data_IF_447209971693
#
_entry.id   IF_447209971693
#
_cell.length_a   1.000
_cell.length_b   1.000
_cell.length_c   1.000
_cell.angle_alpha   90.00
_cell.angle_beta   90.00
_cell.angle_gamma   90.00
#
_symmetry.space_group_name_H-M   'P 1'
#
loop_
_entity.id
_entity.type
_entity.pdbx_description
1 polymer ?
#
# COMPACT_ATOMS: atom_id res chain seq x y z
N UNK A 1 52.12 0.31 7.69
CA UNK A 1 50.70 -0.03 8.02
C UNK A 1 49.69 1.37 7.41
N UNK A 2 50.05 2.60 7.51
CA UNK A 2 49.00 3.48 7.21
C UNK A 2 48.56 3.77 5.64
N UNK A 3 48.98 3.22 4.90
CA UNK A 3 48.62 3.11 3.24
C UNK A 3 47.60 2.29 3.08
N UNK A 4 47.69 1.11 3.69
CA UNK A 4 46.80 -0.31 3.52
C UNK A 4 45.75 0.48 4.32
N UNK A 5 45.61 1.38 5.78
CA UNK A 5 44.49 1.51 6.68
C UNK A 5 43.80 2.36 5.46
N UNK A 6 44.04 3.47 4.47
CA UNK A 6 43.68 5.02 3.94
C UNK A 6 43.55 4.08 2.56
N UNK A 7 43.34 3.10 2.24
CA UNK A 7 42.73 2.40 1.27
C UNK A 7 42.16 1.60 1.40
N UNK A 8 41.95 1.18 2.76
CA UNK A 8 40.92 0.51 3.55
C UNK A 8 39.65 1.42 3.59
N UNK A 9 39.69 2.38 4.35
CA UNK A 9 38.69 3.43 4.50
C UNK A 9 38.04 4.02 3.19
N UNK A 10 38.81 4.55 1.77
CA UNK A 10 38.32 5.14 0.70
C UNK A 10 37.52 3.77 0.38
N UNK A 11 37.68 2.61 0.00
CA UNK A 11 36.98 1.66 -0.10
C UNK A 11 35.48 1.41 0.45
N UNK A 12 35.81 1.19 2.16
CA UNK A 12 34.75 1.44 3.28
C UNK A 12 33.74 2.45 2.88
N UNK A 13 33.99 3.94 2.43
CA UNK A 13 33.19 4.96 2.21
C UNK A 13 32.51 4.87 0.50
N UNK A 14 33.12 3.95 -0.31
CA UNK A 14 32.57 4.07 -1.35
C UNK A 14 31.69 3.09 -1.27
N UNK A 15 31.64 1.33 -0.54
CA UNK A 15 30.77 1.10 -0.38
C UNK A 15 29.44 1.21 0.33
N UNK A 16 29.28 2.20 1.45
CA UNK A 16 28.56 2.76 2.35
C UNK A 16 27.66 3.40 1.22
N UNK A 17 28.19 4.62 0.35
CA UNK A 17 27.43 5.14 -0.34
C UNK A 17 26.86 4.46 -1.88
N UNK A 18 27.35 3.55 -2.30
CA UNK A 18 26.35 2.63 -3.03
C UNK A 18 25.26 1.49 -2.37
N UNK A 19 25.22 1.22 -0.82
CA UNK A 19 24.20 0.40 -0.55
C UNK A 19 23.83 1.58 0.52
N UNK A 20 23.70 2.61 0.37
CA UNK A 20 22.86 3.78 1.06
C UNK A 20 21.06 3.82 0.69
N UNK A 21 20.51 3.71 1.29
CA UNK A 21 18.57 3.32 1.47
C UNK A 21 18.62 4.11 0.69
N UNK A 22 17.43 4.14 -0.24
CA UNK A 22 16.37 5.01 -0.82
C UNK A 22 17.13 5.58 -1.83
N UNK A 23 16.04 5.38 -3.55
CA UNK A 23 16.29 5.51 -4.82
C UNK A 23 16.95 7.62 -5.02
N UNK A 24 15.74 8.18 -4.43
CA UNK A 24 15.92 9.58 -3.86
C UNK A 24 17.24 9.78 -3.75
N UNK A 25 17.25 9.09 -2.31
CA UNK A 25 18.86 9.93 -1.96
C UNK A 25 19.76 9.53 -2.33
N UNK A 26 19.64 8.55 -3.13
CA UNK A 26 21.21 7.58 -3.95
C UNK A 26 21.24 8.55 -4.91
N UNK A 27 19.88 9.26 -5.64
CA UNK A 27 19.68 10.17 -6.74
C UNK A 27 20.55 11.04 -6.91
N UNK A 28 19.71 12.20 -5.38
CA UNK A 28 20.85 12.95 -4.87
C UNK A 28 21.87 13.13 -4.82
N UNK A 29 22.34 11.54 -4.42
CA UNK A 29 23.99 12.09 -4.04
C UNK A 29 24.79 11.71 -5.21
N UNK A 30 24.55 11.04 -5.80
CA UNK A 30 24.91 10.78 -7.08
C UNK A 30 25.07 12.21 -8.00
N UNK A 31 24.09 12.68 -7.98
CA UNK A 31 23.93 14.22 -9.08
C UNK A 31 24.65 15.17 -8.52
N UNK A 32 25.16 14.84 -7.00
CA UNK A 32 25.99 15.87 -6.29
C UNK A 32 27.17 15.51 -6.51
N UNK A 33 27.62 14.27 -6.97
CA UNK A 33 29.05 13.73 -6.72
C UNK A 33 29.15 13.52 -8.29
N UNK A 34 29.02 13.24 -9.47
CA UNK A 34 29.11 12.80 -10.86
C UNK A 34 28.27 13.79 -11.91
N UNK A 35 29.41 14.66 -12.71
CA UNK A 35 28.45 15.51 -13.46
C UNK A 35 27.86 14.65 -14.78
N UNK A 36 26.83 15.10 -15.54
CA UNK A 36 26.55 13.97 -16.19
C UNK A 36 25.11 12.66 -15.79
N UNK A 37 24.35 13.10 -14.44
CA UNK A 37 23.60 12.22 -13.99
C UNK A 37 22.62 12.46 -14.57
N UNK A 38 21.07 11.89 -15.72
CA UNK A 38 20.42 12.12 -15.68
C UNK A 38 19.52 12.76 -14.66
N UNK A 39 18.57 14.04 -14.90
CA UNK A 39 17.74 14.28 -13.72
C UNK A 39 16.05 13.39 -14.10
N UNK A 40 15.75 13.47 -12.40
CA UNK A 40 15.02 12.43 -13.07
C UNK A 40 13.57 12.98 -13.84
N UNK A 41 12.82 12.17 -13.59
CA UNK A 41 11.95 12.10 -15.18
C UNK A 41 10.68 13.24 -14.27
N UNK A 42 9.99 13.83 -14.62
CA UNK A 42 8.99 14.30 -14.27
C UNK A 42 7.61 13.60 -13.48
N UNK A 43 7.44 13.74 -12.11
CA UNK A 43 6.43 12.87 -11.82
C UNK A 43 5.54 12.21 -12.55
N UNK A 44 5.12 13.22 -13.04
CA UNK A 44 3.71 12.58 -14.10
C UNK A 44 4.31 11.52 -15.10
N UNK A 45 5.38 11.42 -15.02
CA UNK A 45 6.15 10.42 -16.51
C UNK A 45 6.01 8.91 -15.53
N UNK A 46 6.35 9.03 -14.19
CA UNK A 46 6.27 7.43 -13.16
C UNK A 46 4.32 7.56 -13.26
N UNK A 47 3.83 8.36 -13.20
CA UNK A 47 2.43 7.46 -12.78
C UNK A 47 2.16 7.48 -14.40
N UNK A 48 2.35 7.88 -15.20
CA UNK A 48 1.49 7.11 -16.82
C UNK A 48 2.72 5.89 -17.05
N UNK A 49 3.97 5.08 -16.41
CA UNK A 49 4.48 3.96 -16.87
C UNK A 49 3.69 2.94 -15.52
N UNK A 50 3.51 3.31 -14.35
CA UNK A 50 2.89 2.72 -13.87
C UNK A 50 1.57 2.41 -14.36
N UNK A 51 0.56 2.86 -14.19
CA UNK A 51 -0.71 3.22 -14.86
C UNK A 51 -0.45 2.32 -16.46
N UNK A 52 0.38 2.05 -17.80
CA UNK A 52 0.23 1.12 -18.56
C UNK A 52 1.24 0.38 -17.89
N UNK A 53 1.77 -0.19 -16.94
CA UNK A 53 2.66 -1.70 -16.53
C UNK A 53 1.02 -2.25 -15.60
N UNK A 54 0.36 -1.59 -14.69
CA UNK A 54 -0.73 -2.10 -14.24
C UNK A 54 -1.84 -2.35 -15.14
N UNK A 55 -1.90 -1.52 -16.55
CA UNK A 55 -3.18 -1.97 -17.56
C UNK A 55 -2.37 -3.85 -18.68
N UNK A 56 -1.10 -3.53 -18.42
CA UNK A 56 -0.48 -4.45 -19.45
C UNK A 56 -0.23 -6.23 -18.20
N UNK A 57 -0.41 -5.89 -16.93
CA UNK A 57 -0.45 -6.91 -15.93
C UNK A 57 -2.13 -6.98 -15.90
N UNK A 58 -3.11 -6.19 -15.93
CA UNK A 58 -4.17 -6.95 -16.15
C UNK A 58 -4.59 -7.39 -17.43
N UNK A 59 -4.10 -6.70 -18.49
CA UNK A 59 -4.14 -7.61 -19.76
C UNK A 59 -3.66 -9.22 -19.86
N UNK A 60 -2.63 -9.63 -19.01
CA UNK A 60 -1.88 -10.43 -19.27
C UNK A 60 -2.62 -11.50 -18.31
N UNK A 61 -3.26 -10.95 -17.17
CA UNK A 61 -4.15 -11.71 -16.37
C UNK A 61 -5.23 -12.09 -16.78
N UNK A 62 -5.98 -11.62 -17.56
CA UNK A 62 -7.17 -11.32 -18.47
C UNK A 62 -7.38 -11.89 -19.55
N UNK A 63 -6.32 -12.14 -20.41
CA UNK A 63 -5.72 -13.05 -21.27
C UNK A 63 -5.47 -14.66 -20.85
N UNK A 64 -4.75 -14.82 -19.82
CA UNK A 64 -4.73 -15.92 -18.87
C UNK A 64 -6.32 -16.71 -18.45
N UNK A 65 -7.22 -15.86 -18.29
CA UNK A 65 -8.71 -16.30 -17.80
C UNK A 65 -9.81 -16.25 -18.40
N UNK A 66 -9.42 -16.60 -20.02
CA UNK A 66 -10.60 -15.95 -21.18
C UNK A 66 -11.32 -17.27 -21.19
N UNK A 67 -10.83 -18.45 -20.03
CA UNK A 67 -12.16 -19.80 -20.22
C UNK A 67 -12.71 -19.94 -18.98
N UNK A 68 -13.52 -19.19 -18.72
CA UNK A 68 -14.83 -18.96 -18.42
C UNK A 68 -15.08 -17.58 -18.14
N UNK A 69 -16.58 -17.20 -19.33
CA UNK A 69 -17.21 -15.75 -19.60
C UNK A 69 -18.18 -16.35 -17.85
N UNK A 70 -17.77 -15.29 -17.24
CA UNK A 70 -18.74 -15.06 -15.50
C UNK A 70 -18.56 -13.36 -15.68
N UNK A 71 -19.86 -13.02 -15.14
CA UNK A 71 -20.74 -11.58 -14.64
C UNK A 71 -19.72 -11.40 -13.57
N UNK A 72 -19.35 -10.16 -13.55
CA UNK A 72 -18.67 -8.74 -12.14
C UNK A 72 -19.06 -9.60 -11.05
N UNK A 73 -18.92 -10.83 -10.54
CA UNK A 73 -18.67 -11.20 -8.93
C UNK A 73 -17.47 -9.80 -8.30
N UNK A 74 -18.10 -8.81 -8.03
CA UNK A 74 -17.23 -8.24 -7.16
C UNK A 74 -16.99 -8.17 -5.59
N UNK A 75 -17.70 -9.09 -5.01
CA UNK A 75 -18.03 -9.67 -3.43
C UNK A 75 -16.41 -10.48 -3.02
N UNK A 76 -16.47 -9.90 -1.95
CA UNK A 76 -15.55 -10.74 -0.99
C UNK A 76 -15.74 -11.23 0.15
N UNK A 77 -15.26 -12.74 0.65
CA UNK A 77 -15.61 -13.09 2.02
C UNK A 77 -14.32 -13.38 2.68
N UNK A 78 -14.48 -13.45 4.21
CA UNK A 78 -13.33 -13.36 4.90
C UNK A 78 -13.45 -14.42 5.05
N UNK A 79 -12.00 -15.18 4.93
CA UNK A 79 -12.19 -16.77 4.86
C UNK A 79 -12.80 -17.50 6.07
N UNK A 80 -12.55 -16.97 7.32
CA UNK A 80 -12.99 -17.68 8.89
C UNK A 80 -14.53 -17.99 8.64
N UNK A 81 -15.20 -16.88 8.10
CA UNK A 81 -16.56 -16.62 7.88
C UNK A 81 -16.93 -17.59 6.75
N UNK A 82 -16.13 -17.66 5.62
CA UNK A 82 -16.60 -18.62 4.26
C UNK A 82 -16.96 -20.01 5.13
N UNK A 83 -15.74 -20.46 6.00
CA UNK A 83 -15.08 -21.40 6.43
C UNK A 83 -16.58 -21.69 7.94
N UNK A 84 -17.32 -20.82 8.00
CA UNK A 84 -18.53 -20.98 9.45
C UNK A 84 -17.36 -21.10 10.90
N UNK A 85 -16.16 -20.59 10.82
CA UNK A 85 -15.35 -20.75 12.23
C UNK A 85 -15.42 -19.13 12.84
N UNK A 86 -16.63 -19.70 13.31
CA UNK A 86 -17.35 -18.30 13.87
C UNK A 86 -17.04 -18.05 15.53
N UNK A 87 -16.13 -19.15 16.16
CA UNK A 87 -15.78 -19.35 17.40
C UNK A 87 -14.56 -18.75 17.39
N UNK A 88 -13.42 -18.40 16.34
CA UNK A 88 -12.36 -17.61 16.14
C UNK A 88 -12.52 -16.42 16.27
N UNK A 89 -13.64 -15.96 16.34
CA UNK A 89 -13.82 -14.39 16.33
C UNK A 89 -15.33 -13.66 17.72
N UNK A 90 -16.06 -14.55 17.65
CA UNK A 90 -17.29 -14.98 18.62
C UNK A 90 -17.06 -15.80 19.73
N UNK A 91 -17.70 -15.12 20.60
CA UNK A 91 -17.56 -16.03 22.38
C UNK A 91 -19.02 -15.42 22.81
N UNK A 92 -19.70 -16.16 23.37
CA UNK A 92 -21.44 -16.01 23.46
C UNK A 92 -20.87 -15.55 24.63
N UNK A 93 -20.01 -16.36 25.96
CA UNK A 93 -20.24 -16.36 27.40
C UNK A 93 -19.53 -14.59 27.58
N UNK A 94 -18.82 -13.76 26.70
CA UNK A 94 -18.66 -12.96 26.88
C UNK A 94 -19.63 -11.68 26.39
N UNK A 95 -19.47 -10.82 27.17
CA UNK A 95 -20.29 -9.06 26.86
C UNK A 95 -20.69 -8.94 25.71
N UNK A 96 -19.28 -8.76 25.26
CA UNK A 96 -18.97 -8.17 23.96
C UNK A 96 -19.00 -8.83 23.06
N UNK A 97 -19.46 -10.38 23.13
CA UNK A 97 -19.64 -11.49 21.96
C UNK A 97 -18.39 -11.15 21.32
N UNK A 98 -17.26 -11.48 21.81
CA UNK A 98 -15.90 -11.23 20.67
C UNK A 98 -15.17 -11.73 21.67
N UNK A 99 -13.63 -12.74 20.98
CA UNK A 99 -13.06 -13.14 22.03
C UNK A 99 -12.17 -12.35 22.53
N UNK A 100 -11.71 -10.70 21.61
CA UNK A 100 -11.05 -10.10 21.99
C UNK A 100 -11.78 -8.59 21.92
N UNK A 101 -11.45 -7.36 22.26
CA UNK A 101 -11.66 -6.13 22.08
C UNK A 101 -11.37 -6.01 19.79
N UNK A 102 -12.21 -4.70 19.94
CA UNK A 102 -12.83 -4.59 17.94
C UNK A 102 -11.46 -4.41 17.88
N UNK A 103 -10.42 -3.70 18.36
CA UNK A 103 -8.90 -2.91 17.92
C UNK A 103 -8.15 -3.53 18.32
N UNK A 104 -8.32 -4.97 18.80
CA UNK A 104 -7.20 -5.99 19.18
C UNK A 104 -7.57 -6.96 17.69
N UNK A 105 -8.70 -7.54 17.54
CA UNK A 105 -9.36 -8.83 17.33
C UNK A 105 -8.90 -9.35 16.18
N UNK A 106 -8.46 -8.46 15.16
CA UNK A 106 -8.06 -8.35 13.58
C UNK A 106 -6.78 -8.85 13.84
N UNK A 107 -5.68 -8.37 14.49
CA UNK A 107 -4.49 -9.14 15.32
C UNK A 107 -3.80 -10.34 15.11
N UNK A 108 -5.06 -10.83 15.99
CA UNK A 108 -5.18 -12.06 16.32
C UNK A 108 -4.20 -12.80 15.02
N UNK A 109 -4.69 -12.41 13.94
CA UNK A 109 -4.25 -13.58 12.63
C UNK A 109 -3.77 -12.86 11.89
N UNK A 110 -3.73 -11.42 11.51
CA UNK A 110 -2.94 -10.02 10.94
C UNK A 110 -2.24 -9.71 11.55
N UNK A 111 -0.86 -9.94 12.13
CA UNK A 111 -0.18 -9.20 13.27
C UNK A 111 0.44 -8.21 12.34
N UNK A 112 0.86 -8.16 10.92
CA UNK A 112 1.53 -7.57 9.99
C UNK A 112 1.05 -6.99 9.07
N UNK A 113 -0.47 -6.52 9.20
CA UNK A 113 -1.17 -5.64 8.60
C UNK A 113 -0.59 -4.40 8.52
N UNK A 114 -0.89 -3.97 9.48
CA UNK A 114 0.41 -2.25 9.91
C UNK A 114 1.88 -3.11 9.55
N UNK A 115 2.67 -2.61 8.90
CA UNK A 115 3.70 -3.15 8.55
C UNK A 115 4.68 -1.91 7.96
N UNK A 116 4.65 -1.02 8.59
CA UNK A 116 5.50 0.33 8.22
C UNK A 116 5.78 1.50 9.21
N UNK A 117 6.46 2.29 9.13
CA UNK A 117 6.48 3.58 10.03
C UNK A 117 5.52 4.65 9.99
N UNK A 118 4.90 5.35 9.04
CA UNK A 118 3.95 6.15 8.43
C UNK A 118 2.77 4.93 8.48
N UNK A 119 1.67 5.37 9.60
CA UNK A 119 0.73 4.66 9.85
C UNK A 119 -0.77 5.63 9.58
N UNK A 120 -1.36 4.86 8.73
CA UNK A 120 -2.37 5.75 8.76
C UNK A 120 -3.99 5.78 10.01
N UNK A 121 -4.14 6.91 10.33
CA UNK A 121 -4.69 7.12 11.69
C UNK A 121 -5.93 6.01 11.88
N UNK A 122 -6.99 5.38 11.11
CA UNK A 122 -7.86 4.53 11.71
C UNK A 122 -7.29 2.75 11.72
N UNK A 123 -6.41 3.15 11.22
CA UNK A 123 -5.22 1.38 11.00
C UNK A 123 -4.24 1.56 12.56
N UNK A 124 -4.02 2.63 12.95
CA UNK A 124 -3.32 2.86 14.33
C UNK A 124 -3.70 2.85 15.63
N UNK A 125 -5.21 2.87 15.49
CA UNK A 125 -5.87 2.57 16.46
C UNK A 125 -6.90 1.31 16.35
N UNK A 126 -6.60 0.10 15.70
CA UNK A 126 -7.69 -0.84 14.93
C UNK A 126 -8.77 -0.63 14.92
N UNK A 127 -9.05 0.59 13.89
CA UNK A 127 -10.67 0.81 13.56
C UNK A 127 -10.74 0.21 12.04
N UNK A 128 -10.05 -0.86 12.31
CA UNK A 128 -10.57 -1.58 10.68
C UNK A 128 -11.68 -1.96 10.16
N UNK A 129 -13.01 -2.34 11.37
CA UNK A 129 -14.04 -1.50 10.62
C UNK A 129 -14.21 -0.22 10.43
N UNK A 130 -13.94 0.57 10.14
CA UNK A 130 -13.96 1.89 9.22
C UNK A 130 -14.40 1.47 7.82
N UNK A 131 -13.59 0.76 7.91
CA UNK A 131 -13.40 0.50 5.91
C UNK A 131 -13.80 -0.97 5.87
N UNK A 132 -13.91 -2.01 6.80
CA UNK A 132 -13.74 -3.21 6.11
C UNK A 132 -14.91 -4.40 6.79
N UNK A 133 -15.63 -4.81 6.03
CA UNK A 133 -17.11 -5.89 6.34
C UNK A 133 -16.08 -7.01 6.91
N UNK A 134 -16.12 -7.53 8.67
CA UNK A 134 -15.32 -8.27 8.73
C UNK A 134 -15.64 -10.03 8.48
N UNK A 135 -17.25 -10.14 7.62
CA UNK A 135 -17.76 -11.36 7.32
C UNK A 135 -17.52 -11.51 5.55
N UNK A 136 -18.39 -10.73 5.26
CA UNK A 136 -18.66 -10.65 3.48
C UNK A 136 -18.86 -9.14 3.05
N UNK A 137 -18.21 -8.20 1.85
CA UNK A 137 -18.71 -7.24 1.19
C UNK A 137 -18.72 -7.87 -0.51
N UNK A 138 -19.66 -7.05 -0.72
CA UNK A 138 -20.02 -6.55 -1.92
C UNK A 138 -18.94 -6.29 -3.18
N UNK A 139 -18.00 -5.72 -2.36
CA UNK A 139 -16.61 -5.32 -2.44
C UNK A 139 -15.50 -6.14 -2.60
N UNK A 140 -14.11 -5.85 -2.98
CA UNK A 140 -12.80 -7.04 -2.82
C UNK A 140 -12.26 -6.66 -2.10
N UNK A 141 -11.65 -7.70 -1.01
CA UNK A 141 -10.74 -6.89 0.06
C UNK A 141 -11.54 -6.45 1.59
N UNK A 142 -12.79 -6.74 1.11
CA UNK A 142 -14.27 -6.86 2.52
C UNK A 142 -14.18 -5.03 2.43
N UNK A 143 -14.17 -4.37 1.14
CA UNK A 143 -14.61 -3.15 1.25
C UNK A 143 -15.96 -2.97 1.67
N UNK A 144 -15.99 -1.46 2.48
CA UNK A 144 -17.64 -1.28 2.86
C UNK A 144 -18.17 -0.60 1.51
N UNK A 145 -17.31 0.15 0.89
CA UNK A 145 -17.39 0.97 -0.34
C UNK A 145 -16.51 0.35 -1.40
N UNK A 146 -16.74 0.67 -2.63
CA UNK A 146 -15.89 0.93 -3.75
C UNK A 146 -14.64 2.01 -3.77
N UNK A 147 -13.26 1.30 -3.95
CA UNK A 147 -12.14 1.19 -3.82
C UNK A 147 -11.84 3.39 -4.20
N UNK A 148 -12.96 3.64 -5.10
CA UNK A 148 -12.36 5.03 -5.40
C UNK A 148 -13.50 6.31 -4.41
N UNK A 149 -14.46 5.48 -4.09
CA UNK A 149 -15.46 6.05 -2.73
C UNK A 149 -15.08 6.28 -1.60
N UNK A 150 -14.36 5.14 -1.03
CA UNK A 150 -14.14 5.03 0.41
C UNK A 150 -13.24 6.04 0.72
N UNK A 151 -12.22 6.33 0.04
CA UNK A 151 -11.34 7.59 1.24
C UNK A 151 -12.13 9.07 1.04
N UNK A 152 -13.00 9.57 0.02
CA UNK A 152 -13.51 10.83 -0.07
C UNK A 152 -14.67 10.65 1.05
N UNK A 153 -14.91 9.30 1.78
CA UNK A 153 -16.25 9.54 2.53
C UNK A 153 -15.31 10.64 3.82
N UNK A 154 -13.78 10.57 4.50
CA UNK A 154 -13.50 11.21 5.45
C UNK A 154 -12.32 12.37 4.46
N UNK A 155 -11.82 12.08 4.10
CA UNK A 155 -10.77 13.17 2.87
C UNK A 155 -11.73 14.03 2.10
N UNK A 156 -12.09 14.88 2.71
CA UNK A 156 -12.34 16.46 1.79
C UNK A 156 -12.19 17.11 1.23
N UNK A 157 -10.78 17.35 2.03
CA UNK A 157 -9.92 18.53 1.48
C UNK A 157 -9.93 18.27 0.68
N UNK A 158 -9.06 19.43 -0.14
CA UNK A 158 -8.30 19.49 -1.41
C UNK A 158 -6.74 18.59 -1.05
N UNK A 159 -6.14 18.11 -1.98
CA UNK A 159 -4.98 17.39 -1.70
C UNK A 159 -4.04 18.34 -2.29
N UNK A 160 -2.56 18.37 -1.75
CA UNK A 160 -1.36 18.59 -1.68
C UNK A 160 -1.23 18.62 -3.17
N UNK A 161 -1.13 17.46 -3.92
CA UNK A 161 -0.66 17.43 -4.92
C UNK A 161 -1.60 17.60 -5.86
N UNK A 162 -1.75 18.29 -6.07
CA UNK A 162 -3.86 18.56 -6.48
C UNK A 162 -3.44 17.91 -8.35
N UNK A 163 -2.43 18.92 -8.67
CA UNK A 163 -1.92 17.82 -10.53
C UNK A 163 -1.99 16.79 -10.81
N UNK A 164 -1.68 15.43 -9.56
CA UNK A 164 -1.33 14.49 -9.21
C UNK A 164 -2.96 13.57 -9.07
N UNK A 165 -4.02 14.56 -8.48
CA UNK A 165 -4.95 13.67 -8.15
C UNK A 165 -5.90 13.76 -9.23
N UNK A 166 -5.96 15.31 -9.86
CA UNK A 166 -6.46 15.73 -10.80
C UNK A 166 -6.47 14.18 -12.35
N UNK A 167 -4.83 14.27 -12.33
CA UNK A 167 -4.56 12.87 -13.36
C UNK A 167 -5.15 11.71 -12.62
N UNK A 168 -4.95 11.46 -11.34
CA UNK A 168 -5.71 10.13 -10.72
C UNK A 168 -7.34 9.75 -11.27
N UNK A 169 -7.97 10.67 -10.78
CA UNK A 169 -9.34 10.53 -11.39
C UNK A 169 -9.88 10.71 -12.53
N UNK A 170 -8.88 11.26 -13.32
CA UNK A 170 -9.12 11.87 -15.01
C UNK A 170 -8.79 10.23 -15.32
N UNK A 171 -7.86 9.38 -15.38
CA UNK A 171 -6.95 8.71 -15.63
C UNK A 171 -7.64 7.09 -15.32
N UNK A 172 -8.95 7.15 -14.70
CA UNK A 172 -9.38 5.84 -13.82
C UNK A 172 -8.30 5.06 -12.96
N UNK A 173 -7.73 5.53 -12.21
CA UNK A 173 -6.57 5.24 -11.26
C UNK A 173 -7.36 5.61 -10.09
N UNK A 174 -6.79 4.59 -8.85
CA UNK A 174 -7.76 5.02 -7.84
C UNK A 174 -6.30 5.36 -6.82
N UNK A 175 -6.99 6.22 -5.19
CA UNK A 175 -6.26 6.28 -4.33
C UNK A 175 -4.74 5.57 -4.05
N UNK A 176 -5.20 3.51 -3.88
CA UNK A 176 -4.18 2.71 -3.56
C UNK A 176 -3.54 2.21 -4.25
N UNK A 177 -3.74 2.56 -5.78
CA UNK A 177 -2.62 2.36 -6.81
C UNK A 177 -1.40 3.16 -6.50
N UNK A 178 -1.45 4.42 -5.86
CA UNK A 178 -0.41 5.16 -5.32
C UNK A 178 -0.31 4.96 -3.86
N UNK A 179 -1.23 4.92 -3.13
CA UNK A 179 -0.92 4.86 -1.62
C UNK A 179 -1.09 3.69 -0.89
N UNK A 180 -0.54 3.15 0.40
CA UNK A 180 -1.46 2.22 1.17
C UNK A 180 -2.06 2.58 2.36
N UNK A 181 -3.41 1.93 2.45
CA UNK A 181 -4.39 2.33 3.08
C UNK A 181 -3.86 2.06 4.72
N UNK A 182 -3.07 1.67 5.28
CA UNK A 182 -3.36 1.17 6.46
C UNK A 182 -1.46 1.65 6.84
N UNK A 183 -0.51 1.75 6.20
CA UNK A 183 0.49 1.98 6.39
C UNK A 183 1.78 1.37 5.28
N UNK A 184 2.60 3.02 4.83
CA UNK A 184 3.79 3.26 4.10
C UNK A 184 5.68 3.47 4.50
N UNK A 185 6.40 2.96 4.49
CA UNK A 185 7.45 3.43 4.64
C UNK A 185 8.01 4.67 4.40
N UNK A 186 6.96 5.72 3.99
CA UNK A 186 7.46 7.20 3.06
C UNK A 186 6.04 7.81 3.69
N UNK A 187 6.13 9.46 3.95
CA UNK A 187 4.89 10.11 3.86
C UNK A 187 4.07 10.31 3.31
N UNK A 188 2.96 10.02 4.03
CA UNK A 188 1.62 10.48 3.03
C UNK A 188 1.56 8.41 2.34
N UNK A 189 2.23 7.65 3.06
CA UNK A 189 1.94 6.58 2.60
C UNK A 189 1.88 6.00 1.25
N UNK A 190 3.06 6.65 0.61
CA UNK A 190 3.25 6.36 -0.87
C UNK A 190 4.01 4.43 -0.78
N UNK A 191 3.53 4.26 -1.88
CA UNK A 191 3.95 2.88 -2.75
C UNK A 191 5.48 2.95 -3.36
#
# INVERSE_FOLDING_TARGET
>A
MQMRLRLLLGVMCIAVALWGCDPLTRHKVTSTIFDGVPSLPPADQYCQDYHERALLEEKQLASKKKTTAEIVESGSSHPPYKEKRCDKCHDKSKESGLIKPRDELCFVCHPKIIDNYYIHGPASVGSCLECHEPHSSGQKSLLKAERGKLCIVCHKEARIATSMHDKVTSSGLFCMDCHNPHAGAVKYFLR
#
